data_IF_135207849611
#
_entry.id   IF_135207849611
#
_cell.length_a   1.000
_cell.length_b   1.000
_cell.length_c   1.000
_cell.angle_alpha   90.00
_cell.angle_beta   90.00
_cell.angle_gamma   90.00
#
_symmetry.space_group_name_H-M   'P 1'
#
loop_
_entity.id
_entity.type
_entity.pdbx_description
1 polymer ?
#
# COMPACT_ATOMS: atom_id res chain seq x y z
N UNK A 1 45.88 -38.35 -37.06
CA UNK A 1 44.58 -38.11 -36.06
C UNK A 1 44.47 -38.38 -34.28
N UNK A 2 44.15 -36.82 -33.67
CA UNK A 2 43.92 -36.76 -32.32
C UNK A 2 42.92 -35.61 -32.07
N UNK A 3 41.90 -35.84 -31.38
CA UNK A 3 40.79 -35.43 -31.75
C UNK A 3 41.22 -34.72 -30.19
N UNK A 4 41.13 -33.46 -29.98
CA UNK A 4 41.29 -32.58 -28.64
C UNK A 4 40.16 -32.48 -28.37
N UNK A 5 39.41 -33.04 -26.85
CA UNK A 5 38.24 -32.63 -26.61
C UNK A 5 38.35 -31.51 -25.35
N UNK A 6 37.41 -30.43 -25.83
CA UNK A 6 37.96 -29.26 -25.01
C UNK A 6 36.34 -29.51 -24.45
N UNK A 7 36.28 -29.83 -22.72
CA UNK A 7 35.61 -29.69 -22.39
C UNK A 7 35.08 -28.20 -21.78
N UNK A 8 34.48 -27.46 -22.17
CA UNK A 8 33.80 -26.05 -21.83
C UNK A 8 32.90 -26.93 -20.26
N UNK A 9 33.52 -26.41 -19.44
CA UNK A 9 32.86 -26.46 -17.73
C UNK A 9 31.99 -25.19 -17.77
N UNK A 10 30.70 -25.16 -17.99
CA UNK A 10 29.96 -23.75 -17.31
C UNK A 10 29.41 -24.21 -15.91
N UNK A 11 30.19 -23.52 -15.77
CA UNK A 11 29.61 -22.63 -14.26
C UNK A 11 28.23 -22.25 -14.38
N UNK A 12 27.57 -23.07 -14.09
CA UNK A 12 25.87 -22.68 -13.66
C UNK A 12 26.01 -22.01 -12.07
N UNK A 13 26.09 -20.38 -11.81
CA UNK A 13 26.12 -20.35 -10.47
C UNK A 13 24.85 -20.08 -10.47
N UNK A 14 23.78 -21.16 -9.70
CA UNK A 14 22.55 -20.85 -9.12
C UNK A 14 22.12 -19.50 -8.37
N UNK A 15 21.72 -18.75 -9.12
CA UNK A 15 21.16 -17.55 -8.48
C UNK A 15 20.17 -17.98 -7.80
N UNK A 16 19.74 -18.28 -6.42
CA UNK A 16 18.51 -18.53 -5.44
C UNK A 16 17.93 -17.54 -4.88
N UNK A 17 17.68 -15.98 -6.05
CA UNK A 17 17.13 -15.10 -5.95
C UNK A 17 15.76 -15.08 -6.07
N UNK A 18 15.48 -14.68 -4.83
CA UNK A 18 13.70 -14.43 -4.98
C UNK A 18 13.67 -13.47 -6.17
N UNK A 19 12.88 -13.59 -7.16
CA UNK A 19 12.82 -13.36 -8.67
C UNK A 19 11.63 -12.36 -8.34
N UNK A 20 11.69 -11.22 -7.61
CA UNK A 20 10.97 -10.13 -7.41
C UNK A 20 10.86 -8.73 -7.96
N UNK A 21 10.00 -8.48 -8.37
CA UNK A 21 10.15 -6.45 -9.02
C UNK A 21 10.91 -5.75 -8.03
N UNK A 22 10.06 -6.18 -6.82
CA UNK A 22 10.47 -5.05 -5.89
C UNK A 22 11.88 -5.53 -5.02
N UNK A 23 12.92 -4.93 -4.73
CA UNK A 23 14.31 -5.46 -4.10
C UNK A 23 13.88 -5.54 -2.39
N UNK A 24 13.88 -6.33 -1.83
CA UNK A 24 13.66 -6.64 -0.40
C UNK A 24 14.56 -6.69 0.16
N UNK A 25 15.83 -6.64 -0.39
CA UNK A 25 17.14 -6.18 0.90
C UNK A 25 17.26 -4.05 1.08
N UNK A 26 16.82 -3.83 0.00
CA UNK A 26 16.31 -2.41 -0.15
C UNK A 26 15.31 -1.63 1.19
N UNK A 27 14.07 -2.72 0.87
CA UNK A 27 12.44 -2.61 1.25
C UNK A 27 13.52 -2.98 3.47
N UNK A 28 13.90 -4.64 3.71
CA UNK A 28 14.93 -4.01 4.89
C UNK A 28 15.60 -2.76 5.06
N UNK A 29 16.36 -2.63 4.73
CA UNK A 29 17.42 -1.48 4.79
C UNK A 29 16.47 -0.22 5.09
N UNK A 30 15.50 -0.07 4.49
CA UNK A 30 14.69 1.44 4.66
C UNK A 30 13.85 1.03 5.90
N UNK A 31 13.10 0.17 6.23
CA UNK A 31 12.69 -0.49 7.27
C UNK A 31 13.38 0.14 8.47
N UNK A 32 14.37 -1.26 8.63
CA UNK A 32 15.65 -0.88 9.75
C UNK A 32 16.18 0.31 10.03
N UNK A 33 16.30 0.79 9.02
CA UNK A 33 17.25 2.59 8.96
C UNK A 33 16.15 3.29 10.00
N UNK A 34 15.28 3.63 9.37
CA UNK A 34 14.02 5.06 9.61
C UNK A 34 12.86 4.62 9.89
N UNK A 35 11.90 3.47 9.21
CA UNK A 35 10.63 2.95 9.52
C UNK A 35 10.49 2.18 11.07
N UNK A 36 11.48 1.67 11.97
CA UNK A 36 11.31 0.90 13.02
C UNK A 36 11.60 1.58 14.21
N UNK A 37 11.55 3.05 13.86
CA UNK A 37 11.90 3.89 15.10
C UNK A 37 10.73 4.14 15.47
N UNK A 38 10.39 4.57 17.20
CA UNK A 38 8.82 5.30 17.13
C UNK A 38 8.94 6.98 16.42
N UNK A 39 7.48 7.49 15.92
CA UNK A 39 7.30 7.94 15.18
C UNK A 39 6.28 8.94 15.45
N UNK A 40 6.16 8.97 16.97
CA UNK A 40 5.14 9.61 17.72
C UNK A 40 5.51 11.11 17.62
N UNK A 41 6.60 11.50 18.32
CA UNK A 41 6.41 13.20 18.48
C UNK A 41 7.04 13.38 17.14
N UNK A 42 6.84 15.14 17.84
CA UNK A 42 7.31 15.44 16.35
C UNK A 42 8.79 15.49 16.04
N UNK A 43 10.05 15.45 17.04
CA UNK A 43 11.52 15.30 16.72
C UNK A 43 11.24 13.62 16.13
N UNK A 44 11.13 12.71 16.38
CA UNK A 44 10.91 11.44 15.85
C UNK A 44 10.06 11.82 14.03
N UNK A 45 9.27 12.12 14.23
CA UNK A 45 8.53 12.29 13.18
C UNK A 45 9.35 13.36 11.73
N UNK A 46 10.29 14.57 12.73
CA UNK A 46 10.69 14.97 11.53
C UNK A 46 11.78 14.18 10.92
N UNK A 47 12.33 13.40 11.77
CA UNK A 47 13.68 12.54 11.42
C UNK A 47 13.27 11.40 10.09
N UNK A 48 12.41 10.82 10.62
CA UNK A 48 11.89 9.54 9.36
C UNK A 48 10.98 10.39 8.13
N UNK A 49 9.97 11.55 8.37
CA UNK A 49 9.97 12.59 7.35
C UNK A 49 10.98 12.89 6.35
N UNK A 50 12.11 13.61 7.11
CA UNK A 50 13.53 13.77 6.12
C UNK A 50 14.06 12.45 5.16
N UNK A 51 14.07 11.54 6.10
CA UNK A 51 14.51 10.29 5.63
C UNK A 51 13.41 9.78 4.35
N UNK A 52 12.55 9.52 4.39
CA UNK A 52 11.32 9.54 3.48
C UNK A 52 11.39 10.46 2.13
N UNK A 53 11.66 11.81 2.64
CA UNK A 53 11.95 12.67 1.64
C UNK A 53 12.92 12.62 0.55
N UNK A 54 14.27 12.30 1.78
CA UNK A 54 15.87 11.92 0.68
C UNK A 54 15.28 10.44 -0.07
N UNK A 55 14.41 9.51 -0.10
CA UNK A 55 14.83 8.25 -0.39
C UNK A 55 13.65 8.61 -1.28
N UNK A 56 12.56 9.53 -1.89
CA UNK A 56 12.05 9.67 -2.80
C UNK A 56 13.02 10.55 -3.86
N UNK A 57 13.43 11.60 -3.24
CA UNK A 57 14.25 12.37 -3.78
C UNK A 57 15.41 11.74 -4.78
N UNK A 58 16.26 10.54 -4.40
CA UNK A 58 16.93 9.45 -4.23
C UNK A 58 16.65 8.91 -5.91
N UNK A 59 15.55 8.79 -5.91
CA UNK A 59 15.12 8.21 -7.09
C UNK A 59 14.60 9.02 -8.36
N UNK A 60 14.71 10.14 -7.85
CA UNK A 60 14.55 11.32 -9.27
C UNK A 60 13.19 12.22 -9.39
N UNK A 61 12.35 11.73 -8.17
CA UNK A 61 10.95 12.58 -7.88
C UNK A 61 11.29 13.97 -7.05
N UNK A 62 10.14 14.68 -7.69
CA UNK A 62 10.13 15.77 -7.19
C UNK A 62 9.42 15.46 -5.84
N UNK A 63 9.65 15.57 -4.47
CA UNK A 63 9.30 15.58 -3.45
C UNK A 63 8.88 17.19 -2.77
N UNK A 64 7.97 17.18 -2.20
CA UNK A 64 7.83 18.56 -0.87
C UNK A 64 7.02 18.23 -0.22
N UNK A 65 7.10 18.90 1.20
CA UNK A 65 6.43 18.82 2.09
C UNK A 65 5.56 19.67 2.50
N UNK A 66 4.01 18.64 2.84
CA UNK A 66 2.89 19.77 2.76
C UNK A 66 2.28 19.75 4.62
N UNK A 67 2.59 20.90 5.06
CA UNK A 67 2.06 21.22 6.25
C UNK A 67 1.11 21.63 6.74
N UNK A 68 0.04 21.28 7.43
CA UNK A 68 -1.22 21.34 7.87
C UNK A 68 -1.19 21.96 9.79
N UNK A 69 -2.80 22.31 9.93
CA UNK A 69 -2.70 22.22 11.35
C UNK A 69 -3.67 21.37 12.09
N UNK A 70 -3.63 20.65 12.60
CA UNK A 70 -4.61 19.65 13.22
C UNK A 70 -5.23 20.34 14.46
N UNK A 71 -7.03 20.73 13.65
CA UNK A 71 -7.71 21.24 13.97
C UNK A 71 -7.96 21.74 15.61
N UNK A 72 -7.83 19.92 16.30
CA UNK A 72 -8.33 20.22 17.65
C UNK A 72 -7.13 20.38 19.05
N UNK A 73 -5.84 20.06 18.45
CA UNK A 73 -5.06 20.32 18.76
C UNK A 73 -4.02 21.68 18.61
N UNK A 74 -4.12 22.12 18.16
CA UNK A 74 -3.67 23.05 16.72
C UNK A 74 -1.72 22.90 16.64
N UNK A 75 -1.36 21.44 16.65
CA UNK A 75 -0.27 20.84 16.68
C UNK A 75 -0.34 21.10 15.29
N UNK A 76 1.11 21.46 14.21
CA UNK A 76 1.61 21.15 13.17
C UNK A 76 1.78 19.94 12.65
N UNK A 77 1.12 19.65 11.67
CA UNK A 77 1.52 18.29 11.34
C UNK A 77 2.16 18.37 9.66
N UNK A 78 2.56 17.25 9.11
CA UNK A 78 3.12 17.52 7.47
C UNK A 78 3.48 15.99 6.89
N UNK A 79 2.73 16.22 5.89
CA UNK A 79 2.73 15.39 4.91
C UNK A 79 4.48 15.09 3.84
N UNK A 80 4.73 13.98 3.53
CA UNK A 80 5.35 14.55 2.00
C UNK A 80 5.02 13.64 1.09
N UNK A 81 4.97 14.49 -0.13
CA UNK A 81 4.22 14.05 -1.21
C UNK A 81 5.32 13.99 -2.57
N UNK A 82 5.31 13.01 -3.31
CA UNK A 82 6.20 13.19 -3.86
C UNK A 82 5.55 13.09 -5.55
N UNK A 83 5.58 13.65 -6.76
CA UNK A 83 4.92 13.77 -7.62
C UNK A 83 5.99 13.32 -9.01
N UNK A 84 5.39 12.10 -9.50
CA UNK A 84 5.59 11.36 -10.81
C UNK A 84 4.71 11.67 -11.85
N UNK A 85 5.00 13.23 -12.76
CA UNK A 85 4.54 13.60 -13.94
C UNK A 85 4.36 12.97 -14.95
N UNK A 86 2.93 12.89 -15.53
CA UNK A 86 2.54 12.24 -16.66
C UNK A 86 2.78 13.25 -17.81
N UNK A 87 2.51 13.18 -19.14
CA UNK A 87 2.76 13.62 -20.17
C UNK A 87 2.41 15.17 -19.96
N UNK A 88 0.43 14.62 -19.65
CA UNK A 88 -0.53 15.85 -20.04
C UNK A 88 -0.39 16.29 -18.33
N UNK A 89 0.59 16.44 -17.31
CA UNK A 89 0.28 16.83 -16.13
C UNK A 89 0.48 18.74 -16.57
N UNK A 90 -0.59 18.73 -15.26
CA UNK A 90 -1.68 20.20 -15.04
C UNK A 90 -2.45 20.88 -15.92
N UNK A 91 -3.24 19.37 -16.83
CA UNK A 91 -3.96 20.00 -17.77
C UNK A 91 -5.46 19.27 -17.64
N UNK A 92 -6.55 19.20 -18.32
CA UNK A 92 -7.58 18.62 -18.28
C UNK A 92 -7.24 17.05 -18.51
N UNK A 93 -6.24 17.15 -19.49
CA UNK A 93 -6.75 15.14 -20.04
C UNK A 93 -5.50 14.46 -19.25
N UNK A 94 -4.86 15.07 -18.32
CA UNK A 94 -4.36 13.84 -17.11
C UNK A 94 -5.24 13.46 -16.53
N UNK A 95 -4.52 11.91 -16.06
CA UNK A 95 -5.37 11.22 -14.77
C UNK A 95 -4.49 11.07 -13.38
N UNK A 96 -4.91 10.88 -12.47
CA UNK A 96 -4.44 10.89 -11.40
C UNK A 96 -4.35 9.13 -10.56
N UNK A 97 -3.31 8.82 -10.94
CA UNK A 97 -3.01 7.77 -9.38
C UNK A 97 -2.36 8.23 -8.32
N UNK A 98 -2.80 8.08 -7.01
CA UNK A 98 -2.52 8.16 -5.80
C UNK A 98 -2.26 6.76 -4.99
N UNK A 99 -0.87 6.63 -4.70
CA UNK A 99 -0.56 5.64 -3.42
C UNK A 99 0.11 6.25 -2.57
N UNK A 100 -0.70 5.88 -1.33
CA UNK A 100 -0.36 6.24 0.06
C UNK A 100 -0.34 5.41 1.46
N UNK A 101 0.25 5.47 2.15
CA UNK A 101 0.93 4.84 3.80
C UNK A 101 0.72 6.42 4.65
N UNK A 102 0.48 6.12 6.12
CA UNK A 102 0.81 7.08 6.95
C UNK A 102 2.46 6.64 7.66
N UNK A 103 3.01 7.48 7.33
CA UNK A 103 4.38 7.60 8.51
C UNK A 103 4.41 7.45 10.54
N UNK A 104 3.36 7.96 10.77
CA UNK A 104 3.26 8.77 12.30
C UNK A 104 2.94 6.74 12.99
N UNK A 105 3.45 6.66 13.91
CA UNK A 105 2.64 5.60 14.98
C UNK A 105 2.40 6.26 16.56
N UNK A 106 1.35 5.14 16.79
CA UNK A 106 1.53 5.19 18.39
C UNK A 106 2.80 5.48 19.13
N UNK A 107 2.84 6.05 20.28
CA UNK A 107 3.15 6.10 21.55
C UNK A 107 4.05 4.91 21.89
N UNK A 108 5.41 4.73 21.84
CA UNK A 108 6.15 3.81 22.14
C UNK A 108 6.43 2.28 21.09
N UNK A 109 5.86 2.49 19.94
CA UNK A 109 5.62 1.83 18.81
C UNK A 109 6.71 1.83 18.06
N UNK A 110 7.59 1.11 17.43
CA UNK A 110 8.58 0.86 16.56
C UNK A 110 7.82 0.97 15.04
N UNK A 111 6.53 0.49 14.92
CA UNK A 111 5.68 0.71 13.65
C UNK A 111 6.16 0.12 12.58
N UNK A 112 6.96 -1.09 12.81
CA UNK A 112 7.55 -1.83 11.47
C UNK A 112 6.90 -2.20 10.38
N UNK A 113 5.51 -2.80 10.88
CA UNK A 113 4.30 -3.18 10.02
C UNK A 113 3.35 -2.06 10.35
N UNK A 114 3.19 -1.35 11.18
CA UNK A 114 1.94 -0.35 11.47
C UNK A 114 3.03 1.28 11.14
N UNK A 115 2.93 2.09 10.29
CA UNK A 115 3.08 1.74 9.39
C UNK A 115 4.13 1.93 8.60
N UNK A 116 5.19 1.03 8.55
CA UNK A 116 7.15 1.48 8.03
C UNK A 116 6.80 -0.02 7.17
N UNK A 117 5.85 -0.61 7.04
CA UNK A 117 5.97 -1.47 5.45
C UNK A 117 5.26 -0.79 4.78
N UNK A 118 4.06 -0.21 4.61
CA UNK A 118 3.54 0.49 3.64
C UNK A 118 4.20 1.57 3.13
N UNK A 119 4.75 2.13 3.68
CA UNK A 119 6.25 3.65 3.77
C UNK A 119 7.32 2.92 2.80
N UNK A 120 7.55 1.91 2.81
CA UNK A 120 8.73 1.00 2.38
C UNK A 120 8.04 0.63 0.91
N UNK A 121 7.21 0.08 0.67
CA UNK A 121 6.48 -0.58 -0.46
C UNK A 121 5.87 1.03 -1.11
N UNK A 122 5.82 2.06 -0.60
CA UNK A 122 5.25 3.04 -1.62
C UNK A 122 6.36 4.14 -1.89
N UNK A 123 8.23 3.55 -1.34
CA UNK A 123 9.13 4.14 -2.15
C UNK A 123 9.63 3.10 -2.71
N UNK A 124 9.34 2.07 -2.73
CA UNK A 124 10.17 1.02 -3.63
C UNK A 124 9.25 0.93 -4.78
N UNK A 125 8.11 1.04 -4.73
CA UNK A 125 7.19 1.27 -5.87
C UNK A 125 7.95 2.35 -6.65
N UNK A 126 7.65 4.05 -6.12
CA UNK A 126 8.23 4.65 -6.67
C UNK A 126 9.35 4.86 -7.29
N UNK A 127 10.34 4.27 -6.78
CA UNK A 127 11.76 3.45 -7.36
C UNK A 127 11.51 3.27 -8.41
N UNK A 128 11.11 1.99 -8.57
CA UNK A 128 10.76 1.09 -9.51
C UNK A 128 10.19 1.82 -10.94
N UNK A 129 8.77 2.39 -10.39
CA UNK A 129 8.49 3.28 -11.73
C UNK A 129 8.84 4.38 -12.36
N UNK A 130 9.75 5.07 -11.44
CA UNK A 130 11.02 6.51 -11.73
C UNK A 130 11.62 5.33 -12.77
N UNK A 131 12.29 4.15 -12.28
CA UNK A 131 13.52 3.11 -13.04
C UNK A 131 13.12 2.75 -14.46
N UNK A 132 11.36 2.33 -14.58
CA UNK A 132 10.99 2.04 -15.88
C UNK A 132 10.45 3.29 -16.53
N UNK A 133 10.00 4.35 -16.24
CA UNK A 133 9.99 5.74 -16.83
C UNK A 133 10.97 5.87 -17.74
N UNK A 134 12.47 5.82 -17.39
CA UNK A 134 13.65 6.32 -18.36
C UNK A 134 13.64 4.94 -18.95
N UNK A 135 12.83 4.27 -19.61
CA UNK A 135 12.67 3.16 -20.56
C UNK A 135 11.74 2.72 -21.39
N UNK A 136 10.36 3.01 -20.46
CA UNK A 136 9.06 2.71 -21.14
C UNK A 136 8.24 4.26 -20.98
N UNK A 137 7.70 4.72 -21.84
CA UNK A 137 6.37 5.51 -21.87
C UNK A 137 5.35 5.43 -20.71
N UNK A 138 4.66 6.31 -20.05
CA UNK A 138 3.93 5.68 -19.24
C UNK A 138 2.73 7.54 -19.56
N UNK A 139 1.52 7.21 -19.23
CA UNK A 139 0.72 8.50 -19.47
C UNK A 139 0.50 9.37 -18.30
N UNK A 140 0.09 8.67 -17.25
CA UNK A 140 -0.70 9.07 -16.34
C UNK A 140 0.18 9.35 -14.95
N UNK A 141 -0.13 10.63 -14.45
CA UNK A 141 0.76 11.46 -13.01
C UNK A 141 0.71 10.17 -11.77
N UNK A 142 1.54 9.69 -11.36
CA UNK A 142 1.51 8.79 -10.24
C UNK A 142 1.79 9.91 -8.94
N UNK A 143 1.19 9.83 -7.97
CA UNK A 143 1.33 10.74 -6.55
C UNK A 143 1.52 9.76 -5.74
N UNK A 144 2.90 9.44 -5.20
CA UNK A 144 2.91 9.09 -4.13
C UNK A 144 3.34 9.82 -2.59
N UNK A 145 2.26 9.46 -1.67
CA UNK A 145 2.02 10.34 -0.86
C UNK A 145 2.60 9.50 1.29
N UNK A 146 3.22 10.01 2.02
CA UNK A 146 3.59 9.68 2.83
C UNK A 146 2.75 10.49 4.29
N UNK A 147 1.47 10.53 4.79
CA UNK A 147 0.54 11.09 5.68
C UNK A 147 1.56 11.09 7.43
N UNK A 148 1.22 12.08 7.67
CA UNK A 148 1.14 12.42 9.10
C UNK A 148 0.07 12.32 9.95
N UNK A 149 0.06 11.89 11.39
CA UNK A 149 -1.01 12.29 12.17
C UNK A 149 -2.68 10.83 11.68
N UNK A 150 -2.32 10.23 11.83
CA UNK A 150 -2.94 9.54 11.24
C UNK A 150 -3.92 8.93 12.72
N UNK A 151 -3.38 8.52 13.79
CA UNK A 151 -3.70 8.54 14.54
C UNK A 151 -4.38 9.77 15.49
N UNK A 152 -4.25 11.00 14.86
CA UNK A 152 -5.10 11.92 15.58
C UNK A 152 -6.12 12.27 14.40
N UNK A 153 -7.32 11.45 14.13
CA UNK A 153 -8.27 11.68 13.67
C UNK A 153 -7.98 11.87 12.11
N UNK A 154 -7.19 11.81 11.45
CA UNK A 154 -6.75 10.81 9.74
C UNK A 154 -6.32 12.39 9.42
N UNK A 155 -5.87 13.21 10.40
CA UNK A 155 -5.29 14.51 10.16
C UNK A 155 -4.77 14.56 8.32
N UNK A 156 -3.39 14.19 8.95
CA UNK A 156 -2.74 14.22 6.93
C UNK A 156 -4.03 13.87 5.95
N UNK A 157 -4.05 12.97 6.02
CA UNK A 157 -4.78 12.43 4.84
C UNK A 157 -6.02 13.57 4.54
N UNK A 158 -6.70 13.83 5.73
CA UNK A 158 -8.02 14.56 5.00
C UNK A 158 -7.51 15.71 4.57
N UNK A 159 -6.03 16.84 5.64
CA UNK A 159 -5.62 17.56 4.88
C UNK A 159 -5.27 17.23 3.66
N UNK A 160 -4.55 16.57 3.36
CA UNK A 160 -3.88 16.20 1.88
C UNK A 160 -5.27 16.01 0.45
N UNK A 161 -5.94 15.36 1.19
CA UNK A 161 -7.38 15.69 0.29
C UNK A 161 -7.72 17.12 0.01
N UNK A 162 -8.23 17.57 1.27
CA UNK A 162 -9.01 18.96 0.83
C UNK A 162 -8.21 20.07 0.22
N UNK A 163 -6.48 20.20 0.89
CA UNK A 163 -5.72 21.12 0.60
C UNK A 163 -4.96 21.09 -0.45
N UNK A 164 -4.45 20.14 -1.21
CA UNK A 164 -3.75 19.52 -2.02
C UNK A 164 -4.47 18.71 -3.54
N UNK A 165 -5.39 17.86 -3.19
CA UNK A 165 -5.69 17.14 -4.16
C UNK A 165 -7.27 17.27 -4.91
N UNK A 166 -8.05 17.55 -4.32
CA UNK A 166 -9.02 18.63 -4.69
C UNK A 166 -8.79 19.92 -5.30
N UNK A 167 -7.85 20.90 -4.96
CA UNK A 167 -7.76 22.40 -5.44
C UNK A 167 -6.80 21.74 -6.55
N UNK A 168 -6.16 20.66 -6.57
CA UNK A 168 -5.28 20.09 -8.01
C UNK A 168 -6.15 20.26 -9.08
N UNK A 169 -7.54 19.25 -8.65
CA UNK A 169 -7.87 18.59 -9.79
C UNK A 169 -9.41 20.03 -10.55
N UNK A 170 -9.55 20.77 -9.63
CA UNK A 170 -10.33 21.88 -9.45
C UNK A 170 -9.92 22.71 -10.48
N UNK A 171 -8.62 22.99 -10.20
CA UNK A 171 -7.42 24.26 -11.15
C UNK A 171 -7.37 23.45 -12.74
N UNK A 172 -6.92 22.00 -12.63
CA UNK A 172 -6.30 21.68 -13.51
C UNK A 172 -7.44 20.97 -14.65
N UNK A 173 -8.86 20.39 -13.78
CA UNK A 173 -9.86 19.69 -14.35
C UNK A 173 -9.52 18.19 -14.88
N UNK A 174 -8.20 17.79 -14.25
CA UNK A 174 -7.56 16.28 -14.26
C UNK A 174 -8.72 15.66 -13.82
N UNK A 175 -8.82 14.07 -13.82
CA UNK A 175 -9.50 12.89 -13.67
C UNK A 175 -8.59 12.47 -12.25
N UNK A 176 -9.31 11.81 -10.81
CA UNK A 176 -8.21 10.87 -10.20
C UNK A 176 -9.04 9.96 -10.77
N UNK A 177 -8.26 8.74 -10.55
CA UNK A 177 -8.57 7.61 -11.39
C UNK A 177 -8.38 5.81 -10.26
N UNK A 178 -7.37 6.35 -9.73
CA UNK A 178 -7.46 5.73 -8.04
C UNK A 178 -6.74 5.86 -7.04
N UNK A 179 -7.49 6.04 -5.96
CA UNK A 179 -6.02 5.98 -4.75
C UNK A 179 -6.09 4.77 -4.43
N UNK A 180 -4.86 4.08 -4.03
CA UNK A 180 -4.58 3.07 -3.26
C UNK A 180 -3.67 3.75 -1.86
N UNK A 181 -4.49 3.08 -0.84
CA UNK A 181 -3.81 3.22 0.85
C UNK A 181 -3.24 1.81 1.48
N UNK A 182 -2.29 1.95 1.78
CA UNK A 182 -1.39 0.79 2.23
C UNK A 182 -1.31 1.28 3.70
N UNK A 183 -1.59 0.02 4.46
CA UNK A 183 -1.53 0.29 5.81
C UNK A 183 -1.39 -1.18 6.92
N UNK A 184 -0.19 -1.78 7.12
CA UNK A 184 0.13 -2.99 7.02
C UNK A 184 0.09 -3.92 6.46
N UNK A 185 1.21 -4.38 5.83
CA UNK A 185 1.45 -5.00 4.84
C UNK A 185 2.33 -6.14 4.97
N UNK A 186 3.11 -6.22 6.02
CA UNK A 186 4.29 -7.25 6.31
C UNK A 186 3.68 -8.73 7.02
N UNK A 187 2.89 -9.24 7.75
CA UNK A 187 2.23 -9.46 8.87
C UNK A 187 1.77 -10.86 8.45
N UNK A 188 2.56 -11.99 7.99
CA UNK A 188 1.69 -12.94 7.41
C UNK A 188 1.73 -14.33 8.46
N UNK A 189 0.81 -14.39 8.67
CA UNK A 189 0.66 -15.85 10.00
C UNK A 189 -0.24 -17.01 9.76
N UNK A 190 0.21 -18.15 9.00
CA UNK A 190 -0.89 -19.03 8.62
C UNK A 190 -0.50 -19.86 9.83
N UNK A 191 -0.68 -19.90 10.89
CA UNK A 191 -1.04 -20.01 11.97
C UNK A 191 -2.94 -20.26 12.33
N UNK A 192 -3.73 -21.64 12.79
CA UNK A 192 -4.67 -21.60 12.92
C UNK A 192 -5.39 -20.38 14.22
N UNK A 193 -6.66 -19.42 13.38
CA UNK A 193 -6.93 -18.59 14.70
C UNK A 193 -5.87 -17.50 15.31
N UNK A 194 -4.60 -16.99 14.15
CA UNK A 194 -4.24 -16.32 14.13
C UNK A 194 -4.34 -15.05 13.88
N UNK A 195 -5.69 -14.73 13.04
CA UNK A 195 -6.64 -13.52 13.18
C UNK A 195 -7.47 -13.46 13.42
N UNK A 196 -8.21 -12.00 14.43
CA UNK A 196 -8.95 -11.76 14.76
C UNK A 196 -9.86 -10.97 14.06
N UNK A 197 -11.23 -10.74 14.43
CA UNK A 197 -11.52 -9.15 13.26
C UNK A 197 -12.49 -8.81 14.30
N UNK A 198 -12.99 -7.57 14.26
CA UNK A 198 -14.03 -6.48 15.03
C UNK A 198 -15.31 -7.38 15.28
N UNK A 199 -15.95 -6.82 16.50
CA UNK A 199 -17.41 -7.55 16.94
C UNK A 199 -18.39 -7.93 15.83
N UNK A 200 -18.47 -6.81 15.04
CA UNK A 200 -19.34 -6.25 13.90
C UNK A 200 -18.96 -7.19 12.50
N UNK A 201 -18.21 -8.07 12.60
CA UNK A 201 -17.53 -8.32 10.95
C UNK A 201 -18.48 -9.34 10.52
N UNK A 202 -18.71 -10.44 11.12
CA UNK A 202 -19.60 -11.57 10.47
C UNK A 202 -21.08 -10.47 10.54
N UNK A 203 -21.69 -9.64 10.89
CA UNK A 203 -23.08 -9.13 10.42
C UNK A 203 -22.65 -8.32 9.36
N UNK A 204 -21.57 -7.20 9.29
CA UNK A 204 -21.52 -6.90 8.45
C UNK A 204 -20.98 -6.78 6.63
N UNK A 205 -20.15 -8.07 7.11
CA UNK A 205 -19.84 -9.04 5.61
C UNK A 205 -19.46 -10.48 5.80
N UNK A 206 -21.14 -11.29 6.31
CA UNK A 206 -21.34 -12.88 6.29
C UNK A 206 -20.63 -13.16 5.35
N UNK A 207 -20.47 -13.29 3.97
CA UNK A 207 -19.72 -14.01 3.34
C UNK A 207 -17.91 -14.00 3.40
N UNK A 208 -17.29 -12.86 3.63
CA UNK A 208 -16.37 -12.70 4.10
C UNK A 208 -16.01 -13.34 5.40
N UNK A 209 -16.70 -13.42 6.26
CA UNK A 209 -16.75 -14.49 7.94
C UNK A 209 -16.60 -15.78 7.10
N UNK A 210 -17.82 -15.87 6.56
CA UNK A 210 -17.44 -17.28 5.86
C UNK A 210 -15.93 -17.86 5.48
N UNK A 211 -15.45 -17.33 4.14
CA UNK A 211 -14.21 -17.16 3.82
C UNK A 211 -13.13 -17.61 5.00
N UNK A 212 -13.47 -16.64 5.65
CA UNK A 212 -12.49 -16.23 6.92
C UNK A 212 -12.27 -17.94 7.82
N UNK A 213 -13.60 -18.12 8.14
CA UNK A 213 -13.92 -19.45 8.86
C UNK A 213 -13.33 -20.65 8.04
N UNK A 214 -13.58 -20.95 6.71
CA UNK A 214 -13.14 -21.80 5.65
C UNK A 214 -11.04 -22.06 5.73
N UNK A 215 -10.91 -21.06 6.23
CA UNK A 215 -9.35 -20.92 6.27
C UNK A 215 -8.94 -20.58 7.68
N UNK A 216 -9.53 -21.09 8.72
CA UNK A 216 -9.75 -21.86 9.85
C UNK A 216 -9.19 -20.46 10.58
N UNK A 217 -9.57 -19.31 9.95
CA UNK A 217 -8.92 -17.74 11.05
C UNK A 217 -7.36 -17.50 11.14
N UNK A 218 -6.69 -18.00 10.12
CA UNK A 218 -5.54 -17.45 9.64
C UNK A 218 -5.44 -16.24 8.98
N UNK A 219 -4.38 -15.92 9.63
CA UNK A 219 -3.69 -14.43 8.80
C UNK A 219 -3.18 -14.85 7.51
N UNK A 220 -2.96 -15.34 7.08
CA UNK A 220 -2.57 -15.74 5.16
C UNK A 220 -3.20 -15.07 3.93
N UNK A 221 -3.63 -14.29 4.07
CA UNK A 221 -4.10 -13.27 3.61
C UNK A 221 -3.83 -11.70 3.82
N UNK A 222 -4.09 -10.64 2.84
CA UNK A 222 -4.56 -9.44 2.51
C UNK A 222 -6.13 -8.77 2.31
N UNK A 223 -6.60 -8.13 3.29
CA UNK A 223 -7.44 -7.47 3.02
C UNK A 223 -7.60 -6.92 2.34
N UNK A 224 -8.39 -6.38 1.55
CA UNK A 224 -9.06 -5.11 0.19
C UNK A 224 -10.72 -5.00 0.85
N UNK A 225 -10.65 -3.47 1.52
CA UNK A 225 -11.79 -2.87 2.30
C UNK A 225 -11.96 -1.75 0.43
N UNK A 226 -13.25 -1.53 -0.07
CA UNK A 226 -13.28 -0.92 -1.09
C UNK A 226 -15.29 -0.43 -1.03
N UNK A 227 -15.72 0.57 -1.58
CA UNK A 227 -16.75 0.41 -1.51
C UNK A 227 -17.61 -0.05 -2.84
N UNK A 228 -19.09 -0.59 -2.63
CA UNK A 228 -19.83 -1.52 -3.79
C UNK A 228 -20.12 -0.53 -4.97
N UNK A 229 -19.94 -1.22 -6.21
CA UNK A 229 -20.21 -0.19 -7.12
C UNK A 229 -19.35 0.77 -7.64
N UNK A 230 -18.49 1.38 -6.68
CA UNK A 230 -17.99 2.37 -6.78
C UNK A 230 -16.31 1.76 -7.35
N UNK A 231 -15.85 1.20 -6.78
CA UNK A 231 -14.45 0.93 -6.42
C UNK A 231 -14.26 -0.45 -7.37
N UNK A 232 -15.02 -1.17 -7.85
CA UNK A 232 -15.34 -2.13 -8.14
C UNK A 232 -14.12 -2.56 -9.13
N UNK A 233 -13.61 -2.15 -9.85
CA UNK A 233 -12.89 -1.62 -11.42
C UNK A 233 -11.42 -1.61 -10.46
N UNK A 234 -11.11 -1.20 -9.37
CA UNK A 234 -10.22 -0.67 -8.79
C UNK A 234 -9.37 -2.30 -8.10
N UNK A 235 -10.50 -3.04 -7.42
CA UNK A 235 -10.69 -4.29 -6.78
C UNK A 235 -10.17 -5.28 -7.79
N UNK A 236 -10.70 -5.33 -9.34
CA UNK A 236 -10.63 -6.18 -10.20
C UNK A 236 -9.32 -5.93 -10.56
N UNK A 237 -8.24 -4.80 -11.20
CA UNK A 237 -7.46 -5.04 -11.70
C UNK A 237 -6.42 -4.65 -10.66
N UNK A 238 -6.12 -4.64 -9.48
CA UNK A 238 -5.30 -4.91 -7.78
C UNK A 238 -5.66 -6.48 -7.73
N UNK A 239 -6.44 -7.08 -7.58
CA UNK A 239 -6.83 -8.50 -7.44
C UNK A 239 -6.08 -9.22 -8.54
N UNK A 240 -5.89 -8.75 -10.23
CA UNK A 240 -5.46 -9.57 -11.22
C UNK A 240 -3.63 -9.40 -11.19
N UNK A 241 -3.27 -8.03 -10.57
CA UNK A 241 -2.01 -7.63 -10.39
C UNK A 241 -1.42 -8.54 -9.40
N UNK A 242 -2.25 -8.73 -8.26
CA UNK A 242 -2.01 -9.69 -6.74
C UNK A 242 -1.67 -11.14 -7.08
N UNK A 243 -3.23 -11.43 -8.28
CA UNK A 243 -3.03 -12.71 -8.55
C UNK A 243 -1.75 -13.03 -9.53
N UNK A 244 -0.97 -12.21 -10.04
CA UNK A 244 -0.17 -12.82 -10.95
C UNK A 244 1.27 -12.49 -10.02
N UNK A 245 1.62 -12.13 -9.53
CA UNK A 245 2.25 -11.75 -8.51
C UNK A 245 2.49 -13.30 -7.54
N UNK A 246 1.34 -13.37 -7.00
CA UNK A 246 1.30 -14.30 -6.03
C UNK A 246 2.02 -16.04 -6.99
N UNK A 247 1.08 -16.13 -8.14
CA UNK A 247 2.00 -17.08 -9.01
C UNK A 247 3.16 -17.34 -9.37
N UNK A 248 4.08 -15.83 -9.25
CA UNK A 248 5.49 -15.96 -9.72
C UNK A 248 6.45 -16.30 -8.78
N UNK A 249 5.56 -16.19 -7.18
CA UNK A 249 5.77 -16.18 -6.04
C UNK A 249 5.99 -17.83 -5.93
N UNK A 250 4.72 -18.80 -5.99
CA UNK A 250 4.32 -19.60 -5.75
C UNK A 250 5.69 -20.45 -6.17
N UNK A 251 6.61 -20.77 -6.69
CA UNK A 251 7.20 -21.78 -7.23
C UNK A 251 8.87 -22.03 -5.86
N UNK A 252 8.59 -20.50 -5.07
CA UNK A 252 9.72 -20.43 -4.38
C UNK A 252 8.99 -20.45 -2.74
N UNK A 253 8.08 -20.51 -2.78
CA UNK A 253 6.67 -19.92 -1.74
C UNK A 253 5.93 -20.86 -1.24
N UNK A 254 6.04 -22.45 -0.12
CA UNK A 254 4.86 -23.24 -0.16
C UNK A 254 4.09 -22.47 0.40
N UNK A 255 3.40 -21.36 0.16
CA UNK A 255 1.87 -20.85 1.15
C UNK A 255 1.50 -19.46 -0.14
N UNK A 256 0.15 -20.36 0.11
CA UNK A 256 -0.70 -19.34 -1.50
C UNK A 256 -1.17 -18.14 -0.70
N UNK A 257 -1.27 -16.84 -0.51
CA UNK A 257 -1.70 -16.08 0.08
C UNK A 257 -3.04 -15.98 -0.31
N UNK A 258 -4.25 -15.12 0.44
CA UNK A 258 -5.23 -15.02 -1.09
C UNK A 258 -5.87 -13.88 -0.52
N UNK A 259 -6.81 -13.17 -1.01
CA UNK A 259 -6.84 -11.76 -0.20
C UNK A 259 -9.03 -12.12 -0.40
N UNK A 260 -8.99 -11.39 0.93
CA UNK A 260 -10.50 -11.29 1.82
C UNK A 260 -11.09 -9.77 1.27
N UNK A 261 -12.38 -9.91 0.92
CA UNK A 261 -12.55 -8.76 0.02
C UNK A 261 -13.85 -8.40 1.03
N UNK A 262 -13.85 -7.04 1.56
CA UNK A 262 -15.11 -6.39 2.25
C UNK A 262 -15.51 -5.36 1.37
N UNK A 263 -16.36 -5.21 0.93
CA UNK A 263 -17.36 -4.30 0.07
C UNK A 263 -18.07 -3.80 0.84
N UNK A 264 -18.00 -2.58 1.12
CA UNK A 264 -18.76 -1.54 2.27
C UNK A 264 -20.13 -0.99 1.17
N UNK A 265 -21.00 -0.88 1.85
CA UNK A 265 -22.22 -0.04 1.48
C UNK A 265 -22.21 1.60 2.44
N UNK A 266 -21.53 2.35 1.88
CA UNK A 266 -21.42 3.71 2.29
C UNK A 266 -22.20 4.43 1.14
N UNK A 267 -23.69 4.00 0.92
CA UNK A 267 -24.31 5.61 -0.20
C UNK A 267 -25.19 6.05 1.13
N UNK A 268 -25.48 5.68 1.65
CA UNK A 268 -26.50 6.56 3.77
C UNK A 268 -25.78 7.16 4.18
N UNK A 269 -23.95 6.97 4.18
CA UNK A 269 -23.28 7.85 4.89
C UNK A 269 -22.85 9.22 4.86
N UNK A 270 -23.23 10.07 5.11
CA UNK A 270 -23.19 11.62 5.12
C UNK A 270 -22.45 12.80 5.46
N UNK A 271 -22.06 11.93 6.33
CA UNK A 271 -21.08 12.82 7.64
C UNK A 271 -20.49 12.28 8.27
N UNK A 272 -19.08 12.79 8.20
CA UNK A 272 -17.94 12.49 9.19
C UNK A 272 -18.04 12.39 10.69
N UNK A 273 -18.94 13.52 10.88
CA UNK A 273 -19.08 14.00 12.25
C UNK A 273 -19.46 12.79 13.64
N UNK A 274 -19.78 11.64 12.93
CA UNK A 274 -20.46 10.69 13.68
C UNK A 274 -19.15 9.42 13.49
N UNK A 275 -18.36 9.63 12.66
CA UNK A 275 -17.09 8.50 12.98
C UNK A 275 -16.04 8.89 14.12
N UNK A 276 -15.51 10.06 13.62
CA UNK A 276 -14.26 10.70 14.57
C UNK A 276 -14.47 11.28 16.01
N UNK A 277 -15.96 11.44 16.25
CA UNK A 277 -16.05 12.07 17.65
C UNK A 277 -16.85 10.92 18.67
N UNK A 278 -17.38 10.02 18.18
CA UNK A 278 -18.41 9.10 18.92
C UNK A 278 -18.11 7.61 18.99
N UNK A 279 -17.46 6.99 19.06
CA UNK A 279 -17.11 4.93 18.78
C UNK A 279 -18.50 4.81 19.53
N UNK A 280 -19.27 4.97 20.41
CA UNK A 280 -20.64 5.25 21.21
C UNK A 280 -21.46 5.36 20.27
N UNK A 281 -21.90 5.88 19.40
CA UNK A 281 -22.96 6.64 18.52
C UNK A 281 -22.83 5.44 17.20
N UNK A 282 -22.35 4.78 16.68
CA UNK A 282 -22.13 4.08 15.09
C UNK A 282 -22.83 2.86 15.05
N UNK A 283 -24.47 3.67 14.78
CA UNK A 283 -25.73 2.60 14.63
C UNK A 283 -25.20 1.64 13.63
N UNK A 284 -24.14 1.60 12.65
CA UNK A 284 -24.47 0.82 11.97
C UNK A 284 -23.06 -0.19 11.92
N UNK A 285 -21.99 -0.44 12.88
CA UNK A 285 -21.03 -1.08 13.12
C UNK A 285 -19.76 -0.79 11.76
N UNK A 286 -19.55 0.23 11.16
CA UNK A 286 -18.64 -0.05 10.24
C UNK A 286 -17.16 0.79 11.02
N UNK A 287 -17.01 1.35 11.85
CA UNK A 287 -16.22 2.41 12.44
C UNK A 287 -14.80 1.39 12.34
N UNK A 288 -14.89 0.28 12.81
CA UNK A 288 -13.64 -0.53 12.72
C UNK A 288 -12.81 -0.46 11.23
N UNK A 289 -13.95 -0.12 10.62
CA UNK A 289 -13.64 -0.93 8.62
C UNK A 289 -13.00 1.16 8.18
N UNK A 290 -13.45 1.73 9.18
CA UNK A 290 -13.49 3.10 7.97
C UNK A 290 -12.47 3.85 8.89
N UNK A 291 -12.05 3.00 10.18
CA UNK A 291 -10.45 4.15 10.74
C UNK A 291 -9.41 3.88 9.84
N UNK A 292 -9.26 4.34 8.64
CA UNK A 292 -7.94 4.34 8.19
C UNK A 292 -7.86 5.70 7.02
N UNK A 293 -7.03 6.01 6.48
CA UNK A 293 -6.42 7.12 5.89
C UNK A 293 -7.26 7.22 4.60
N UNK A 294 -8.12 6.03 4.08
CA UNK A 294 -8.77 6.06 3.23
C UNK A 294 -10.41 6.47 3.07
N UNK A 295 -10.75 6.76 4.37
CA UNK A 295 -11.91 7.43 4.56
C UNK A 295 -11.77 8.82 4.31
N UNK A 296 -10.81 9.20 4.13
CA UNK A 296 -10.17 10.85 3.60
C UNK A 296 -11.05 10.87 2.25
N UNK A 297 -10.79 9.63 1.28
CA UNK A 297 -10.91 9.97 0.30
C UNK A 297 -12.46 9.81 0.00
N UNK A 298 -13.37 8.81 1.07
CA UNK A 298 -14.84 8.36 1.17
C UNK A 298 -15.99 9.77 1.61
N UNK A 299 -15.03 10.29 2.14
CA UNK A 299 -15.97 11.24 2.51
C UNK A 299 -14.59 12.95 2.72
N UNK A 300 -15.52 13.60 1.58
CA UNK A 300 -14.23 14.67 1.55
C UNK A 300 -15.60 15.84 0.92
N UNK A 301 -15.05 17.35 1.72
CA UNK A 301 -16.05 18.47 0.58
C UNK A 301 -16.40 18.20 -0.39
N UNK A 302 -16.35 17.58 -1.51
CA UNK A 302 -17.13 17.56 -2.52
C UNK A 302 -17.75 16.31 -2.99
N UNK A 303 -17.74 15.40 -1.84
CA UNK A 303 -18.35 14.43 -2.49
C UNK A 303 -19.94 13.97 -2.95
N UNK A 304 -20.62 15.64 -3.29
CA UNK A 304 -21.81 15.29 -3.90
C UNK A 304 -21.54 15.56 -5.47
N UNK A 305 -20.13 16.08 -5.59
CA UNK A 305 -19.43 16.59 -6.56
C UNK A 305 -19.14 15.25 -7.99
N UNK A 306 -18.41 14.46 -7.06
CA UNK A 306 -17.56 13.29 -7.70
C UNK A 306 -17.28 12.68 -6.82
N UNK A 307 -16.93 11.11 -6.95
CA UNK A 307 -16.46 10.48 -6.22
C UNK A 307 -14.65 9.77 -6.56
N UNK A 308 -14.30 9.72 -5.42
CA UNK A 308 -12.38 9.30 -6.14
C UNK A 308 -12.63 7.74 -5.69
N UNK A 309 -12.25 7.24 -6.99
CA UNK A 309 -11.79 5.90 -6.66
C UNK A 309 -11.29 5.41 -5.61
N UNK A 310 -11.41 4.76 -4.57
CA UNK A 310 -10.47 4.44 -3.45
C UNK A 310 -10.66 2.82 -2.93
N UNK A 311 -9.21 1.75 -3.05
CA UNK A 311 -8.94 1.01 -2.58
C UNK A 311 -8.15 0.93 -0.99
N UNK A 312 -7.95 0.24 -0.23
CA UNK A 312 -7.55 0.05 1.23
C UNK A 312 -6.92 -1.33 1.35
N UNK A 313 -5.59 -1.64 1.55
CA UNK A 313 -4.86 -2.62 2.33
C UNK A 313 -4.04 -3.02 3.10
N UNK A 314 -4.73 -3.89 3.80
CA UNK A 314 -4.54 -4.32 5.22
C UNK A 314 -3.90 -5.96 5.65
N UNK A 315 -2.94 -5.91 6.12
CA UNK A 315 -2.77 -7.38 6.45
C UNK A 315 -3.62 -7.46 7.93
N UNK A 316 -4.46 -6.50 8.52
CA UNK A 316 -4.85 -6.10 9.70
C UNK A 316 -4.55 -6.13 11.04
N UNK A 317 -3.15 -6.05 10.82
CA UNK A 317 -2.71 -4.44 11.89
C UNK A 317 -2.44 -5.33 13.39
N UNK A 318 -2.88 -4.60 14.27
CA UNK A 318 -3.29 -5.33 15.42
C UNK A 318 -4.38 -6.37 15.86
N UNK A 319 -4.93 -6.67 14.42
CA UNK A 319 -5.80 -8.10 15.07
C UNK A 319 -5.17 -9.55 14.57
N UNK A 320 -3.60 -9.25 14.23
CA UNK A 320 -3.01 -10.10 13.77
C UNK A 320 -1.81 -10.81 14.92
N UNK A 321 -1.68 -12.15 15.00
CA UNK A 321 -0.69 -12.84 15.69
C UNK A 321 -0.59 -12.27 16.91
N UNK A 322 0.54 -12.08 17.37
CA UNK A 322 0.95 -11.38 18.44
C UNK A 322 0.60 -10.02 18.66
N UNK A 323 0.48 -9.10 17.72
CA UNK A 323 0.04 -7.80 17.96
C UNK A 323 -1.31 -7.95 18.34
N UNK A 324 -2.30 -8.87 18.61
CA UNK A 324 -3.01 -9.03 19.07
C UNK A 324 -3.35 -8.99 21.06
N UNK A 325 -1.90 -8.79 21.20
CA UNK A 325 -2.37 -9.44 22.78
C UNK A 325 -1.06 -7.75 23.47
N UNK A 326 0.11 -7.31 22.32
CA UNK A 326 0.68 -6.45 22.47
C UNK A 326 1.29 -5.49 20.96
N UNK A 327 0.56 -4.34 21.48
CA UNK A 327 0.33 -3.24 20.38
C UNK A 327 1.53 -2.97 19.92
N UNK A 328 2.72 -2.72 20.65
CA UNK A 328 3.87 -2.14 20.82
C UNK A 328 4.48 -3.22 20.49
N UNK A 329 4.24 -4.42 20.05
CA UNK A 329 5.22 -6.06 19.56
C UNK A 329 5.17 -5.61 18.09
N UNK A 330 5.56 -4.61 17.44
CA UNK A 330 5.81 -4.06 16.14
C UNK A 330 7.23 -3.81 15.95
N UNK A 331 7.87 -4.30 15.79
CA UNK A 331 9.34 -4.62 15.59
C UNK A 331 10.23 -5.26 15.01
N UNK A 332 11.89 -5.36 14.84
CA UNK A 332 12.19 -5.75 14.29
C UNK A 332 11.86 -7.02 13.51
N UNK A 333 11.76 -7.85 14.87
CA UNK A 333 11.35 -8.90 14.74
C UNK A 333 10.45 -10.01 13.93
N UNK A 334 9.69 -8.90 13.64
CA UNK A 334 8.58 -8.76 12.20
C UNK A 334 9.29 -9.50 11.12
N UNK A 335 10.10 -9.17 10.74
CA UNK A 335 11.04 -9.29 9.67
C UNK A 335 11.44 -10.24 9.32
N UNK A 336 10.54 -11.80 9.74
CA UNK A 336 10.91 -12.75 9.13
C UNK A 336 11.19 -12.97 7.33
N UNK A 337 11.89 -13.82 7.13
CA UNK A 337 12.03 -14.60 6.11
C UNK A 337 10.79 -14.36 5.13
N UNK A 338 9.44 -15.17 5.61
CA UNK A 338 8.26 -15.15 5.31
C UNK A 338 7.61 -13.88 5.09
N UNK A 339 7.78 -12.99 6.05
CA UNK A 339 7.38 -11.67 5.91
C UNK A 339 7.34 -10.96 5.13
N UNK A 340 8.81 -10.75 4.99
CA UNK A 340 9.58 -9.96 4.12
C UNK A 340 9.25 -10.59 2.61
N UNK A 341 8.88 -11.88 2.23
CA UNK A 341 8.27 -12.41 1.09
C UNK A 341 7.35 -11.78 0.61
N UNK A 342 6.04 -12.06 1.86
CA UNK A 342 5.38 -11.47 1.72
C UNK A 342 4.74 -10.02 1.68
N UNK A 343 5.55 -8.74 1.96
CA UNK A 343 6.22 -7.53 1.63
C UNK A 343 6.52 -7.38 0.25
N UNK A 344 6.95 -8.42 -0.31
CA UNK A 344 7.73 -8.36 -1.55
C UNK A 344 7.08 -8.66 -3.04
N UNK A 345 5.52 -9.39 -2.20
CA UNK A 345 4.83 -9.72 -3.29
C UNK A 345 3.60 -8.99 -3.14
N UNK A 346 3.47 -8.15 -1.73
CA UNK A 346 2.89 -6.98 -1.96
C UNK A 346 3.18 -6.12 -2.61
N UNK A 347 4.51 -5.78 -2.57
CA UNK A 347 5.35 -4.07 -3.17
C UNK A 347 4.84 -4.71 -4.94
N UNK A 348 5.19 -5.65 -5.07
CA UNK A 348 5.02 -6.25 -6.67
C UNK A 348 3.74 -5.69 -7.59
N UNK A 349 2.59 -6.56 -6.61
CA UNK A 349 1.53 -6.35 -6.54
C UNK A 349 0.63 -4.90 -7.28
N UNK A 350 1.33 -3.86 -5.94
CA UNK A 350 1.11 -2.44 -6.24
C UNK A 350 2.16 -2.25 -6.96
N UNK A 351 2.88 -2.85 -7.75
CA UNK A 351 4.29 -1.82 -9.24
C UNK A 351 2.97 -2.20 -10.37
N UNK A 352 2.64 -3.45 -10.45
CA UNK A 352 1.75 -4.03 -11.45
C UNK A 352 0.83 -3.02 -11.47
N UNK A 353 -0.09 -3.12 -10.11
CA UNK A 353 -1.19 -2.61 -10.54
C UNK A 353 -1.27 -0.72 -11.25
N UNK A 354 -0.14 0.23 -10.39
CA UNK A 354 0.69 1.15 -11.27
C UNK A 354 0.95 1.02 -12.21
N UNK A 355 1.68 0.23 -13.04
CA UNK A 355 1.94 0.06 -14.57
C UNK A 355 0.42 0.02 -15.25
N UNK A 356 -0.12 -1.02 -14.83
CA UNK A 356 -1.64 -0.92 -15.76
C UNK A 356 -2.60 0.20 -15.25
N UNK A 357 -2.47 0.93 -14.28
CA UNK A 357 -3.21 2.27 -13.70
C UNK A 357 -2.59 3.06 -14.72
N UNK A 358 -1.16 3.28 -14.79
CA UNK A 358 -0.64 4.62 -15.38
C UNK A 358 -0.73 4.50 -17.06
N UNK A 359 -1.31 3.68 -17.48
CA UNK A 359 -0.96 3.16 -18.52
C UNK A 359 0.60 2.81 -19.15
N UNK A 360 1.51 2.63 -18.69
CA UNK A 360 3.12 2.67 -18.86
C UNK A 360 3.12 1.28 -20.02
N UNK A 361 3.40 1.74 -20.83
CA UNK A 361 4.39 0.57 -22.06
C UNK A 361 5.01 -0.84 -21.19
N UNK A 362 5.74 -0.59 -19.90
CA UNK A 362 6.49 -1.26 -19.15
C UNK A 362 5.11 -2.92 -19.13
N UNK A 363 3.90 -2.83 -19.07
CA UNK A 363 3.24 -3.53 -19.17
C UNK A 363 3.40 -5.37 -19.77
N UNK A 364 4.15 -3.94 -21.08
CA UNK A 364 4.79 -6.08 -21.81
C UNK A 364 5.70 -6.22 -21.69
N UNK A 365 6.61 -6.14 -21.01
CA UNK A 365 7.89 -6.42 -20.38
C UNK A 365 7.73 -6.94 -18.96
N UNK A 366 7.59 -6.23 -18.44
CA UNK A 366 7.83 -6.67 -16.77
C UNK A 366 7.69 -8.19 -16.31
N UNK A 367 6.54 -8.97 -17.73
CA UNK A 367 6.70 -10.59 -17.28
C UNK A 367 7.35 -11.29 -18.51
N UNK A 368 7.89 -10.28 -19.54
CA UNK A 368 8.32 -11.00 -20.39
C UNK A 368 9.84 -11.43 -19.81
N UNK A 369 10.33 -10.56 -19.18
CA UNK A 369 12.24 -10.51 -18.54
C UNK A 369 12.17 -11.93 -17.55
N UNK A 370 10.84 -11.87 -17.01
CA UNK A 370 11.30 -13.39 -16.24
C UNK A 370 10.69 -14.70 -16.86
N UNK A 371 9.62 -14.50 -17.79
CA UNK A 371 9.69 -15.68 -19.34
C UNK A 371 10.95 -15.86 -19.72
N UNK A 372 11.70 -14.84 -20.42
CA UNK A 372 13.05 -14.83 -20.89
C UNK A 372 14.22 -15.34 -20.03
N UNK A 373 14.42 -15.48 -18.68
CA UNK A 373 14.68 -15.83 -18.01
C UNK A 373 14.93 -17.59 -17.60
N UNK A 374 13.86 -17.69 -17.46
CA UNK A 374 13.49 -18.93 -16.50
C UNK A 374 12.78 -19.49 -17.67
N UNK A 375 12.51 -19.16 -18.76
CA UNK A 375 12.28 -20.02 -19.93
C UNK A 375 10.36 -20.99 -19.56
N UNK A 376 9.75 -20.05 -19.25
CA UNK A 376 8.07 -19.99 -18.55
C UNK A 376 7.31 -19.94 -19.98
N UNK A 377 7.05 -20.87 -20.73
CA UNK A 377 5.90 -20.28 -22.03
C UNK A 377 5.12 -19.84 -21.35
N UNK A 378 4.49 -18.11 -21.84
CA UNK A 378 3.33 -17.30 -21.48
C UNK A 378 2.34 -17.56 -22.62
N UNK A 379 1.49 -18.41 -22.17
CA UNK A 379 0.21 -18.83 -22.88
C UNK A 379 -0.91 -17.44 -22.65
#
# INVERSE_FOLDING_TARGET
MRLILIFTVFYFVEIYGLTTIADVDRMKHDISKFLSISRHNETEKSVARVAIKRALEAVGLSSMTHTFIHEETNEIGANVIAVQKGPHFGTSQDRLVVLSANYDTLEDNPGVDDNGSGVAAVIEAARIMSTLDTLYSRMYTIIYVCYDMKHKSLAGSHAFVEDILLPLVERTNAEIIAAVVVDGILHFDPFPGSQAMPAEFETLFPDAAHELHSHSHMGDFIQINSRSRIDDHLVHLFSKSYNRSSEMLSDDWPFHPWMLSLKMDIANITSLDRLYKKVARDQNGLHPFLFSDHSSFFFHSKKNDFEIPTIYLTDTLNLRGVRQYCVQCDGLYMMTEQNMKFLALMTDALIRFLIEMSQSSAIGVVDDLYSFMFNIDVE
#
